data_IF_312491254124
#
_entry.id   IF_312491254124
#
_cell.length_a   1.000
_cell.length_b   1.000
_cell.length_c   1.000
_cell.angle_alpha   90.00
_cell.angle_beta   90.00
_cell.angle_gamma   90.00
#
_symmetry.space_group_name_H-M   'P 1'
#
loop_
_entity.id
_entity.type
_entity.pdbx_description
1 polymer ?
#
# COMPACT_ATOMS: atom_id res chain seq x y z
N UNK A 1 -17.78 -47.33 -24.13
CA UNK A 1 -16.53 -47.52 -23.44
C UNK A 1 -15.97 -46.39 -22.92
N UNK A 2 -15.45 -46.66 -21.50
CA UNK A 2 -14.26 -46.42 -20.87
C UNK A 2 -14.47 -44.54 -20.51
N UNK A 3 -14.44 -44.51 -19.61
CA UNK A 3 -13.72 -44.24 -18.15
C UNK A 3 -12.33 -42.74 -18.50
N UNK A 4 -12.04 -41.62 -17.44
CA UNK A 4 -12.24 -41.55 -16.59
C UNK A 4 -11.84 -39.86 -16.46
N UNK A 5 -12.37 -39.82 -15.06
CA UNK A 5 -11.74 -38.09 -14.17
C UNK A 5 -10.56 -37.40 -15.05
N UNK A 6 -9.97 -36.39 -14.55
CA UNK A 6 -9.11 -35.57 -13.74
C UNK A 6 -9.68 -34.12 -13.13
N UNK A 7 -9.97 -34.61 -12.25
CA UNK A 7 -10.00 -33.40 -11.06
C UNK A 7 -8.57 -32.51 -10.97
N UNK A 8 -8.34 -31.95 -10.93
CA UNK A 8 -7.41 -30.67 -10.77
C UNK A 8 -7.84 -29.30 -10.29
N UNK A 9 -8.11 -29.37 -8.69
CA UNK A 9 -7.79 -28.00 -7.98
C UNK A 9 -6.56 -27.82 -8.25
N UNK A 10 -6.68 -26.66 -8.77
CA UNK A 10 -5.48 -25.58 -8.66
C UNK A 10 -5.64 -24.99 -7.08
N UNK A 11 -4.83 -25.37 -5.80
CA UNK A 11 -4.86 -24.35 -5.33
C UNK A 11 -4.39 -23.17 -5.41
N UNK A 12 -4.49 -22.09 -5.26
CA UNK A 12 -4.09 -20.89 -5.34
C UNK A 12 -2.82 -20.50 -4.45
N UNK A 13 -1.68 -21.07 -4.74
CA UNK A 13 -0.48 -21.13 -3.85
C UNK A 13 0.19 -19.61 -4.47
N UNK A 14 0.50 -18.60 -3.72
CA UNK A 14 1.38 -17.87 -3.63
C UNK A 14 2.45 -18.09 -4.14
N UNK A 15 3.53 -17.16 -5.08
CA UNK A 15 4.31 -17.40 -5.19
C UNK A 15 5.03 -15.92 -5.63
N UNK A 16 5.98 -16.07 -4.54
CA UNK A 16 7.25 -15.82 -4.30
C UNK A 16 8.43 -14.95 -4.89
N UNK A 17 8.22 -13.70 -4.16
CA UNK A 17 9.89 -12.85 -4.47
C UNK A 17 10.64 -13.93 -3.92
N UNK A 18 11.29 -14.05 -4.86
CA UNK A 18 12.63 -14.60 -4.17
C UNK A 18 13.70 -13.28 -4.09
N UNK A 19 14.04 -13.08 -3.18
CA UNK A 19 15.48 -11.56 -2.47
C UNK A 19 16.42 -11.90 -2.51
N UNK A 20 17.16 -12.34 -3.99
CA UNK A 20 18.74 -12.57 -3.85
C UNK A 20 19.31 -11.27 -3.34
N UNK A 21 20.28 -11.51 -2.11
CA UNK A 21 21.10 -10.45 -1.85
C UNK A 21 22.62 -10.06 -2.34
N UNK A 22 22.91 -8.88 -3.07
CA UNK A 22 24.56 -8.56 -3.28
C UNK A 22 24.39 -7.64 -2.75
N UNK A 23 25.65 -7.70 -1.85
CA UNK A 23 26.69 -6.91 -0.94
C UNK A 23 27.57 -5.85 -2.18
N UNK A 24 28.19 -4.48 -1.57
CA UNK A 24 29.14 -4.14 -1.78
C UNK A 24 28.85 -2.81 -3.17
N UNK A 25 29.90 -1.73 -3.06
CA UNK A 25 30.79 -1.26 -2.49
C UNK A 25 30.77 0.31 -2.04
N UNK A 26 31.03 0.81 -1.25
CA UNK A 26 31.30 2.25 -0.50
C UNK A 26 32.31 2.67 -1.82
N UNK A 27 32.07 3.90 -1.77
CA UNK A 27 32.88 5.34 -2.48
C UNK A 27 32.63 6.49 -1.49
N UNK A 28 33.45 7.20 -0.93
CA UNK A 28 33.81 8.13 -0.21
C UNK A 28 34.42 8.89 -0.81
N UNK A 29 33.93 10.79 -0.31
CA UNK A 29 34.32 11.90 -1.33
C UNK A 29 33.85 13.07 -0.47
N UNK A 30 34.13 14.05 0.17
CA UNK A 30 34.65 14.80 0.91
C UNK A 30 33.64 15.85 0.17
N UNK A 31 32.49 16.79 0.76
CA UNK A 31 33.42 18.12 1.56
C UNK A 31 32.94 19.44 0.62
N UNK A 32 32.44 20.68 1.33
CA UNK A 32 32.63 22.37 1.52
C UNK A 32 31.10 23.00 1.09
N UNK A 33 30.72 23.58 1.38
CA UNK A 33 29.54 24.69 1.17
C UNK A 33 29.46 25.51 2.25
N UNK A 34 29.07 26.60 2.96
CA UNK A 34 29.05 27.57 3.55
C UNK A 34 28.25 28.28 3.36
N UNK A 35 26.42 28.72 3.90
CA UNK A 35 25.94 29.31 3.16
C UNK A 35 25.19 30.20 4.50
N UNK A 36 24.93 31.36 4.77
CA UNK A 36 24.87 32.15 6.07
C UNK A 36 23.53 32.71 5.77
N UNK A 37 22.40 32.44 6.75
CA UNK A 37 21.39 33.43 6.63
C UNK A 37 19.91 33.14 6.49
N UNK A 38 19.11 32.95 7.29
CA UNK A 38 17.97 34.03 7.50
C UNK A 38 16.60 33.46 8.34
N UNK A 39 16.88 34.55 9.86
CA UNK A 39 16.17 34.37 10.59
C UNK A 39 14.62 35.15 10.14
N UNK A 40 13.66 34.19 10.84
CA UNK A 40 12.46 34.87 11.34
C UNK A 40 11.37 34.21 11.73
N UNK A 41 11.52 34.68 13.41
CA UNK A 41 10.51 34.22 14.28
C UNK A 41 9.06 34.63 13.89
N UNK A 42 7.96 33.99 14.07
CA UNK A 42 6.80 34.18 14.72
C UNK A 42 6.12 33.55 15.44
N UNK A 43 5.55 34.42 16.35
CA UNK A 43 5.14 34.12 17.52
C UNK A 43 3.65 34.27 17.08
N UNK A 44 2.77 33.41 17.30
CA UNK A 44 1.21 33.80 17.99
C UNK A 44 0.28 32.84 18.40
N UNK A 45 0.58 32.33 19.81
CA UNK A 45 -0.58 32.09 20.82
C UNK A 45 -1.43 30.64 20.59
N UNK A 46 -1.59 30.31 21.60
CA UNK A 46 -2.90 29.36 21.92
C UNK A 46 -4.41 29.16 21.46
N UNK A 47 -4.64 27.95 21.58
CA UNK A 47 -6.08 27.32 22.45
C UNK A 47 -7.18 27.90 20.85
N UNK A 48 -7.43 26.79 20.79
CA UNK A 48 -9.41 26.29 20.88
C UNK A 48 -8.84 24.61 20.77
N UNK A 49 -9.09 24.34 21.65
CA UNK A 49 -9.31 22.84 21.79
C UNK A 49 -11.00 22.45 21.95
N UNK A 50 -11.39 22.09 20.62
CA UNK A 50 -12.67 21.76 20.18
C UNK A 50 -12.34 20.23 19.82
N UNK A 51 -13.42 19.47 20.49
CA UNK A 51 -13.86 18.31 20.21
C UNK A 51 -14.52 17.92 19.20
N UNK A 52 -13.78 17.58 18.56
CA UNK A 52 -14.20 16.89 16.77
C UNK A 52 -14.80 15.88 17.33
N UNK A 53 -16.03 15.64 16.49
CA UNK A 53 -16.82 14.98 16.44
C UNK A 53 -16.57 13.89 15.71
N UNK A 54 -16.03 12.76 15.65
CA UNK A 54 -15.56 11.64 14.89
C UNK A 54 -16.72 11.12 13.84
N UNK A 55 -16.75 12.15 12.83
CA UNK A 55 -17.48 11.82 11.66
C UNK A 55 -16.82 10.18 11.11
N UNK A 56 -17.56 9.49 10.60
CA UNK A 56 -16.37 8.56 9.99
C UNK A 56 -16.06 8.59 8.44
N UNK A 57 -16.63 9.43 7.99
CA UNK A 57 -15.89 10.20 6.58
C UNK A 57 -14.34 11.10 7.02
N UNK A 58 -13.90 11.31 7.97
CA UNK A 58 -13.15 12.18 8.27
C UNK A 58 -12.04 11.44 9.24
N UNK A 59 -12.02 10.18 9.33
CA UNK A 59 -11.15 9.02 10.02
C UNK A 59 -10.19 8.01 8.98
N UNK A 60 -10.36 8.60 7.49
CA UNK A 60 -9.27 7.94 7.11
C UNK A 60 -7.75 8.57 6.87
N UNK A 61 -7.10 7.43 7.74
CA UNK A 61 -5.19 7.80 7.88
C UNK A 61 -4.65 8.17 6.73
N UNK A 62 -3.82 9.15 7.03
CA UNK A 62 -3.93 10.42 5.88
C UNK A 62 -2.75 9.30 5.14
N UNK A 63 -2.98 8.45 4.57
CA UNK A 63 -1.98 7.73 3.94
C UNK A 63 -1.46 8.23 2.61
N UNK A 64 -2.07 9.01 2.28
CA UNK A 64 -1.48 9.59 1.24
C UNK A 64 -0.32 10.28 1.49
N UNK A 65 0.09 10.81 2.59
CA UNK A 65 1.35 12.03 3.10
C UNK A 65 2.11 10.95 3.17
N UNK A 66 1.69 9.33 3.41
CA UNK A 66 3.04 8.66 3.18
C UNK A 66 3.69 8.18 1.75
N UNK A 67 2.89 8.19 0.87
CA UNK A 67 3.21 7.76 -0.37
C UNK A 67 4.39 8.54 -1.13
N UNK A 68 5.48 7.91 -0.65
CA UNK A 68 7.03 8.09 -1.44
C UNK A 68 7.10 8.15 -2.79
N UNK A 69 7.27 9.36 -3.13
CA UNK A 69 7.54 9.20 -4.97
C UNK A 69 8.44 7.89 -5.83
N UNK A 70 7.99 8.15 -6.86
CA UNK A 70 8.47 6.64 -7.66
C UNK A 70 10.11 6.79 -7.74
N UNK A 71 10.61 7.91 -8.37
CA UNK A 71 11.73 8.03 -8.25
C UNK A 71 12.39 8.35 -6.94
N UNK A 72 12.23 8.18 -5.69
CA UNK A 72 12.76 8.30 -4.05
C UNK A 72 12.61 6.63 -3.94
N UNK A 73 11.93 6.18 -4.76
CA UNK A 73 11.17 5.13 -4.19
C UNK A 73 12.84 3.93 -4.56
N UNK A 74 13.13 3.58 -3.45
CA UNK A 74 14.73 2.50 -3.31
C UNK A 74 14.53 1.32 -4.20
N UNK A 75 15.51 1.30 -5.22
CA UNK A 75 15.13 0.32 -6.52
C UNK A 75 14.29 0.50 -7.40
N UNK A 76 13.68 1.69 -7.73
CA UNK A 76 12.82 1.74 -8.75
C UNK A 76 13.44 2.62 -9.87
N UNK A 77 14.22 3.43 -9.40
CA UNK A 77 15.35 4.33 -10.13
C UNK A 77 16.09 3.02 -10.68
N UNK A 78 16.43 3.22 -12.44
CA UNK A 78 17.43 2.91 -12.71
C UNK A 78 17.55 1.18 -13.47
N UNK A 79 16.01 1.05 -13.22
CA UNK A 79 15.54 -0.76 -13.38
C UNK A 79 14.38 -0.54 -14.44
N UNK A 80 14.18 -0.47 -15.38
CA UNK A 80 13.12 -0.26 -16.82
C UNK A 80 12.05 -1.63 -16.26
N UNK A 81 12.49 -2.48 -15.70
CA UNK A 81 11.23 -3.89 -15.53
C UNK A 81 10.52 -3.88 -14.33
N UNK A 82 11.30 -2.50 -13.32
CA UNK A 82 10.09 -2.56 -11.94
C UNK A 82 9.04 -1.72 -11.81
N UNK A 83 8.17 -2.05 -11.11
CA UNK A 83 6.45 -1.98 -10.72
C UNK A 83 6.44 -0.83 -10.16
N UNK A 84 5.94 0.78 -10.15
CA UNK A 84 6.02 1.19 -8.65
C UNK A 84 4.09 0.83 -8.35
N UNK A 85 4.14 0.24 -7.23
CA UNK A 85 2.78 -0.25 -6.89
C UNK A 85 2.70 0.35 -5.20
N UNK A 86 1.21 0.52 -4.76
CA UNK A 86 1.34 0.68 -3.39
C UNK A 86 -0.50 -0.23 -3.46
N UNK A 87 -0.77 -0.03 -2.06
CA UNK A 87 -1.89 -1.15 -1.63
C UNK A 87 -2.40 -0.24 0.15
N UNK A 88 -3.01 0.44 -0.10
CA UNK A 88 -3.85 0.98 1.40
C UNK A 88 -4.88 -0.07 1.93
N UNK A 89 -5.09 -0.63 2.51
CA UNK A 89 -6.48 -1.51 3.88
C UNK A 89 -6.17 -1.18 4.97
N UNK A 90 -7.79 -0.64 5.39
CA UNK A 90 -8.25 -0.04 6.64
C UNK A 90 -8.50 -1.08 7.85
N UNK A 91 -7.42 -0.73 8.94
CA UNK A 91 -7.88 -1.88 9.40
C UNK A 91 -8.81 -2.97 10.05
N UNK A 92 -10.45 -2.43 9.89
CA UNK A 92 -11.61 -3.18 9.98
C UNK A 92 -11.40 -4.01 8.44
N UNK A 93 -10.54 -3.65 7.50
CA UNK A 93 -10.59 -4.80 6.18
C UNK A 93 -9.60 -5.95 6.41
N UNK A 94 -8.71 -5.80 7.22
CA UNK A 94 -7.48 -6.86 7.73
C UNK A 94 -8.21 -8.69 7.73
N UNK A 95 -8.55 -9.21 6.62
CA UNK A 95 -8.97 -10.89 6.68
C UNK A 95 -7.93 -11.71 7.49
N UNK A 96 -8.48 -12.52 8.21
CA UNK A 96 -7.25 -13.31 8.61
C UNK A 96 -5.83 -13.53 8.07
N UNK A 97 -6.18 -14.14 6.80
CA UNK A 97 -4.62 -14.06 5.99
C UNK A 97 -3.74 -12.87 5.35
N UNK A 98 -4.54 -11.96 5.85
CA UNK A 98 -3.63 -10.44 6.18
C UNK A 98 -3.36 -10.06 7.69
N UNK A 99 -4.51 -10.62 7.98
CA UNK A 99 -3.42 -10.57 9.90
C UNK A 99 -2.19 -11.89 10.00
N UNK A 100 -2.15 -13.26 9.54
CA UNK A 100 -1.34 -13.74 9.20
C UNK A 100 0.06 -13.54 8.42
N UNK A 101 -0.01 -11.68 7.41
CA UNK A 101 1.02 -11.04 6.81
C UNK A 101 1.67 -10.38 7.67
N UNK A 102 0.33 -9.86 8.11
CA UNK A 102 1.10 -8.96 9.62
C UNK A 102 2.24 -9.74 10.28
N UNK A 103 1.73 -11.06 11.24
CA UNK A 103 2.39 -11.87 11.60
C UNK A 103 3.68 -12.01 10.78
N UNK A 104 3.68 -12.32 9.70
CA UNK A 104 5.41 -12.99 9.18
C UNK A 104 5.72 -11.69 9.26
N UNK A 105 5.78 -10.57 8.90
CA UNK A 105 6.70 -9.25 8.63
C UNK A 105 7.27 -8.72 10.09
N UNK A 106 5.84 -8.97 10.61
CA UNK A 106 6.18 -7.96 12.39
C UNK A 106 5.89 -9.19 13.62
N UNK A 107 6.30 -10.38 13.59
CA UNK A 107 6.21 -11.66 14.36
C UNK A 107 7.02 -10.84 15.49
N UNK A 108 8.26 -10.63 15.34
CA UNK A 108 9.00 -10.28 16.45
C UNK A 108 8.39 -8.86 17.27
N UNK A 109 7.49 -8.18 16.80
CA UNK A 109 7.14 -7.08 17.29
C UNK A 109 5.78 -7.51 18.54
N UNK A 110 5.07 -8.72 18.33
CA UNK A 110 3.63 -9.17 19.02
C UNK A 110 2.37 -8.11 18.32
N UNK A 111 2.46 -7.49 17.84
CA UNK A 111 1.30 -6.69 17.79
C UNK A 111 0.24 -7.20 17.54
N UNK A 112 -0.80 -6.95 18.49
CA UNK A 112 -2.40 -7.28 18.42
C UNK A 112 -2.71 -6.49 17.14
N UNK A 113 -3.36 -8.07 15.99
CA UNK A 113 -3.41 -7.26 14.72
C UNK A 113 -5.01 -6.46 15.10
N UNK A 114 -5.92 -6.10 16.70
CA UNK A 114 -6.60 -5.53 16.53
C UNK A 114 -6.59 -3.68 16.53
N UNK A 115 -5.04 -3.58 17.04
CA UNK A 115 -4.81 -2.18 17.29
C UNK A 115 -4.51 -1.85 15.67
N UNK A 116 -4.77 -2.27 14.84
CA UNK A 116 -3.87 -1.92 13.69
C UNK A 116 -5.21 -1.01 12.85
N UNK A 117 -5.10 0.22 12.58
CA UNK A 117 -5.96 1.00 12.16
C UNK A 117 -6.10 0.66 10.13
N UNK A 118 -4.89 0.30 9.94
CA UNK A 118 -4.46 0.59 8.53
C UNK A 118 -3.06 -0.09 8.45
N UNK A 119 -3.24 -0.57 6.86
CA UNK A 119 -1.69 -1.05 6.18
C UNK A 119 -1.71 -0.20 5.05
N UNK A 120 -0.21 -0.03 4.64
CA UNK A 120 0.35 0.83 3.57
C UNK A 120 1.86 -0.18 3.26
N UNK A 121 1.53 -1.18 1.91
CA UNK A 121 2.20 -1.50 1.74
C UNK A 121 2.67 -0.97 0.01
N UNK A 122 3.61 -0.31 0.29
CA UNK A 122 5.02 0.46 -1.02
C UNK A 122 6.48 -0.27 -0.65
N UNK A 123 6.82 -1.09 -1.60
CA UNK A 123 7.28 -1.55 -1.46
C UNK A 123 8.91 -0.89 -1.89
N UNK A 124 10.25 -0.80 -1.10
CA UNK A 124 10.14 -2.20 0.27
C UNK A 124 9.76 -1.78 1.22
N UNK A 125 9.03 -0.73 1.39
CA UNK A 125 8.44 -0.80 2.80
C UNK A 125 6.69 -1.45 3.29
N UNK A 126 7.02 -1.39 4.35
CA UNK A 126 5.15 -1.65 5.32
C UNK A 126 4.87 -0.75 6.16
N UNK A 127 4.00 -0.15 6.35
CA UNK A 127 3.50 1.04 7.04
C UNK A 127 2.48 0.07 8.01
N UNK A 128 2.25 0.44 9.38
CA UNK A 128 0.92 -0.12 9.72
C UNK A 128 0.98 1.08 10.71
N UNK A 129 -0.71 1.59 10.53
CA UNK A 129 -1.21 2.81 11.76
C UNK A 129 -2.10 2.32 12.61
N UNK A 130 -1.94 2.49 13.64
CA UNK A 130 -2.62 2.42 14.80
C UNK A 130 -2.00 3.39 15.84
N UNK A 131 -2.78 3.12 17.09
CA UNK A 131 -2.23 3.46 18.82
C UNK A 131 -0.81 1.73 19.00
N UNK A 132 -0.04 2.36 19.63
CA UNK A 132 1.34 1.85 19.53
C UNK A 132 2.21 1.82 21.31
N UNK A 133 2.34 0.87 21.92
CA UNK A 133 3.54 1.35 22.96
C UNK A 133 5.10 0.83 22.47
N UNK A 134 5.49 2.21 21.99
CA UNK A 134 6.63 1.81 21.44
C UNK A 134 7.51 1.64 22.76
N UNK A 135 7.56 1.98 23.95
CA UNK A 135 8.39 0.76 24.79
C UNK A 135 8.42 -0.50 24.77
N UNK A 136 6.91 -1.40 24.71
CA UNK A 136 6.61 -2.36 24.50
C UNK A 136 7.25 -2.82 23.51
N UNK A 137 7.18 -2.17 22.24
CA UNK A 137 7.92 -2.99 20.87
C UNK A 137 9.49 -2.50 21.26
N UNK A 138 10.37 -2.00 21.63
CA UNK A 138 11.46 -1.96 21.76
C UNK A 138 12.08 -2.70 22.51
N UNK A 139 10.94 -3.19 23.71
CA UNK A 139 11.28 -4.14 24.72
C UNK A 139 11.09 -5.75 23.43
N UNK A 140 10.39 -6.00 22.77
CA UNK A 140 10.29 -7.11 22.20
C UNK A 140 11.45 -7.61 21.32
N UNK A 141 11.88 -6.31 20.54
CA UNK A 141 13.01 -6.19 19.84
C UNK A 141 14.07 -6.80 20.43
N UNK A 142 14.35 -6.36 21.68
CA UNK A 142 15.46 -6.47 22.47
C UNK A 142 15.86 -8.04 22.75
N UNK A 143 14.31 -8.15 23.37
CA UNK A 143 14.53 -9.55 23.59
C UNK A 143 14.87 -10.57 22.36
N UNK A 144 14.72 -10.39 21.47
CA UNK A 144 14.30 -10.96 20.28
C UNK A 144 16.04 -11.33 19.81
N UNK A 145 16.16 -12.90 19.31
CA UNK A 145 17.35 -13.13 19.02
C UNK A 145 17.67 -12.58 17.75
N UNK A 146 19.15 -11.97 17.12
CA UNK A 146 19.31 -11.25 15.51
C UNK A 146 18.42 -10.22 15.11
N UNK A 147 17.83 -9.33 16.39
CA UNK A 147 17.29 -8.07 16.39
C UNK A 147 18.44 -7.38 16.96
N UNK A 148 18.14 -5.64 16.81
CA UNK A 148 19.16 -4.99 17.30
C UNK A 148 18.15 -3.63 17.10
N UNK A 149 18.09 -2.96 18.54
CA UNK A 149 18.10 -1.44 18.52
C UNK A 149 19.25 -0.81 18.25
N UNK A 150 18.90 0.23 16.49
CA UNK A 150 20.03 0.57 16.14
C UNK A 150 20.12 2.18 16.29
N UNK A 151 19.02 3.28 16.86
CA UNK A 151 19.01 4.23 17.38
C UNK A 151 17.59 5.43 17.21
N UNK A 152 17.74 6.37 16.87
CA UNK A 152 16.35 6.98 16.67
C UNK A 152 16.64 7.80 15.31
N UNK A 153 15.71 8.25 14.69
CA UNK A 153 15.14 8.97 14.02
C UNK A 153 13.50 9.79 14.16
N UNK A 154 14.20 10.73 13.72
CA UNK A 154 13.26 12.40 14.18
C UNK A 154 12.49 11.38 15.69
N UNK A 155 10.85 11.25 15.87
CA UNK A 155 10.24 10.20 16.85
C UNK A 155 10.48 9.12 16.95
N UNK A 156 10.82 8.53 15.67
CA UNK A 156 10.81 6.62 15.46
C UNK A 156 12.59 6.47 16.04
N UNK A 157 11.88 5.13 16.90
CA UNK A 157 12.82 4.37 17.43
C UNK A 157 13.49 3.57 16.49
N UNK A 158 14.47 3.06 15.98
CA UNK A 158 15.01 2.49 14.76
C UNK A 158 15.46 1.15 15.23
N UNK A 159 15.13 0.24 14.53
CA UNK A 159 16.24 -0.87 14.70
C UNK A 159 16.07 -1.81 13.30
N UNK A 160 16.93 -3.14 13.57
CA UNK A 160 17.12 -4.37 12.62
C UNK A 160 17.25 -5.57 13.10
N UNK A 161 16.44 -6.18 12.16
CA UNK A 161 16.96 -7.69 11.85
C UNK A 161 18.53 -7.89 11.08
N UNK A 162 19.85 -7.89 12.27
CA UNK A 162 20.79 -8.41 11.71
C UNK A 162 20.91 -9.38 10.67
N UNK A 163 19.94 -10.58 10.88
CA UNK A 163 20.33 -11.54 9.57
C UNK A 163 19.91 -11.46 8.28
N UNK A 164 18.48 -10.57 8.15
CA UNK A 164 18.04 -10.34 6.88
C UNK A 164 18.52 -9.10 6.04
N UNK A 165 18.74 -7.91 7.04
CA UNK A 165 18.88 -6.53 7.54
C UNK A 165 17.56 -6.01 6.73
N UNK A 166 16.64 -6.31 7.69
CA UNK A 166 15.06 -5.76 7.56
C UNK A 166 15.28 -4.77 8.59
N UNK A 167 14.89 -3.16 8.32
CA UNK A 167 14.64 -2.18 9.18
C UNK A 167 13.40 -1.84 10.00
N UNK A 168 13.71 -1.95 10.77
CA UNK A 168 11.96 -0.91 11.89
C UNK A 168 12.43 0.14 12.11
N UNK A 169 11.21 0.94 11.71
CA UNK A 169 11.00 2.62 12.66
C UNK A 169 9.85 2.25 13.88
N UNK A 170 9.94 2.63 14.60
CA UNK A 170 8.60 2.43 16.23
C UNK A 170 8.33 3.78 16.47
N UNK A 171 7.36 3.96 16.04
CA UNK A 171 6.47 4.89 16.78
C UNK A 171 5.21 4.44 17.78
N UNK A 172 4.76 6.29 18.22
CA UNK A 172 3.52 5.56 18.92
C UNK A 172 2.13 5.33 17.94
N UNK A 173 2.47 5.96 16.31
CA UNK A 173 1.27 6.01 15.88
C UNK A 173 1.40 5.40 14.77
N UNK A 174 2.97 4.78 14.35
CA UNK A 174 3.08 4.09 13.54
C UNK A 174 4.07 3.21 13.25
N UNK A 175 4.12 2.12 12.39
CA UNK A 175 5.25 1.30 12.71
C UNK A 175 5.41 0.82 11.02
N UNK A 176 7.03 1.40 10.56
CA UNK A 176 7.29 0.93 9.60
C UNK A 176 8.56 -0.22 9.24
N UNK A 177 7.97 -1.41 8.71
CA UNK A 177 9.20 -2.38 8.69
C UNK A 177 9.40 -2.44 6.65
N UNK A 178 10.55 -2.89 6.28
CA UNK A 178 11.08 -2.54 5.23
C UNK A 178 12.79 -2.85 5.16
N UNK A 179 12.47 -1.39 4.24
CA UNK A 179 14.30 -0.84 3.55
C UNK A 179 13.97 0.96 3.30
N UNK A 180 15.14 1.37 3.75
CA UNK A 180 15.37 2.84 3.96
C UNK A 180 14.41 3.70 4.31
N UNK A 181 13.57 3.39 5.52
CA UNK A 181 12.70 3.86 6.00
C UNK A 181 12.22 5.25 6.58
N UNK A 182 13.53 5.77 6.69
CA UNK A 182 13.82 7.31 6.91
C UNK A 182 12.97 7.83 5.53
N UNK A 183 12.82 7.54 4.26
CA UNK A 183 12.29 7.95 3.47
C UNK A 183 10.63 8.38 3.35
N UNK A 184 10.25 7.10 4.13
CA UNK A 184 8.59 7.64 4.36
C UNK A 184 8.24 8.73 5.44
N UNK A 185 9.19 8.04 6.10
CA UNK A 185 9.15 9.56 7.65
C UNK A 185 9.65 11.19 6.93
N UNK A 186 10.43 10.88 6.44
CA UNK A 186 10.48 12.52 5.56
C UNK A 186 9.34 12.84 5.00
N UNK A 187 8.67 11.84 3.94
CA UNK A 187 7.53 12.13 3.08
C UNK A 187 6.20 12.59 3.68
N UNK A 188 6.24 11.70 5.08
CA UNK A 188 5.28 11.82 5.94
C UNK A 188 5.22 13.60 6.71
N UNK A 189 6.44 13.41 7.10
CA UNK A 189 6.34 15.17 7.36
C UNK A 189 6.60 16.18 6.54
N UNK A 190 7.06 16.03 5.26
CA UNK A 190 6.98 16.93 4.59
C UNK A 190 8.20 17.23 3.83
N UNK A 191 9.17 16.76 4.44
CA UNK A 191 10.95 16.93 4.33
C UNK A 191 11.27 16.25 3.06
N UNK A 192 10.64 15.30 2.15
CA UNK A 192 10.56 14.93 1.23
C UNK A 192 9.22 14.78 0.43
N UNK A 193 9.52 14.54 -1.30
CA UNK A 193 8.55 14.71 -2.36
C UNK A 193 7.69 13.28 -1.99
N UNK A 194 6.56 14.15 -2.07
CA UNK A 194 5.26 13.12 -2.39
C UNK A 194 4.83 12.40 -3.13
N UNK A 195 4.13 11.08 -3.50
CA UNK A 195 4.18 10.78 -4.72
C UNK A 195 3.28 12.15 -5.59
N UNK A 196 2.27 12.75 -5.12
CA UNK A 196 1.05 13.46 -5.64
C UNK A 196 2.29 14.46 -6.60
N UNK A 197 3.11 14.98 -5.17
CA UNK A 197 4.10 16.11 -5.64
C UNK A 197 4.47 16.32 -6.90
N UNK A 198 5.04 14.94 -7.48
CA UNK A 198 5.85 14.61 -8.16
C UNK A 198 5.01 13.95 -9.47
N UNK A 199 3.86 13.68 -9.66
CA UNK A 199 3.59 12.45 -10.05
C UNK A 199 1.74 13.30 -9.85
N UNK A 200 1.35 14.45 -10.29
CA UNK A 200 -0.01 14.95 -10.21
C UNK A 200 -1.12 14.53 -10.86
N UNK A 201 -1.22 13.47 -11.31
CA UNK A 201 -1.99 12.54 -11.85
C UNK A 201 -2.50 11.53 -10.89
N UNK A 202 -1.79 11.21 -9.74
CA UNK A 202 -2.38 10.50 -8.52
C UNK A 202 -3.69 11.33 -7.50
N UNK A 203 -2.81 12.17 -8.08
CA UNK A 203 -4.01 13.70 -6.72
C UNK A 203 -5.23 13.79 -8.52
N UNK A 204 -5.76 13.65 -9.15
CA UNK A 204 -6.85 13.48 -10.15
C UNK A 204 -7.24 12.08 -9.90
N UNK A 205 -6.76 10.89 -9.65
CA UNK A 205 -6.54 9.46 -9.62
C UNK A 205 -7.58 9.03 -8.25
N UNK A 206 -7.46 10.08 -7.07
CA UNK A 206 -7.74 10.22 -5.89
C UNK A 206 -8.96 10.62 -5.88
N UNK A 207 -8.98 11.65 -6.48
CA UNK A 207 -10.66 12.30 -6.64
C UNK A 207 -11.29 11.56 -7.03
N UNK A 208 -11.29 10.74 -8.05
CA UNK A 208 -12.20 9.91 -8.51
C UNK A 208 -13.10 8.73 -7.63
N UNK A 209 -12.06 8.51 -6.96
CA UNK A 209 -11.94 7.11 -6.13
C UNK A 209 -12.88 7.99 -4.42
N UNK A 210 -13.89 6.83 -4.11
CA UNK A 210 -13.89 6.93 -2.40
C UNK A 210 -13.00 6.90 -1.71
N UNK A 211 -12.38 7.28 -0.74
CA UNK A 211 -11.37 7.46 0.28
C UNK A 211 -11.49 6.52 0.79
N UNK A 212 -12.98 6.13 1.64
CA UNK A 212 -12.76 5.52 3.13
C UNK A 212 -12.62 3.70 2.73
N UNK A 213 -12.11 3.41 1.56
CA UNK A 213 -12.04 1.91 0.93
C UNK A 213 -10.88 1.45 1.43
N UNK A 214 -10.47 0.60 0.76
CA UNK A 214 -9.16 -0.30 -0.09
C UNK A 214 -8.64 0.04 -1.04
N UNK A 215 -7.55 0.81 -0.83
CA UNK A 215 -7.15 1.83 -2.41
C UNK A 215 -5.72 0.89 -2.54
N UNK A 216 -5.84 0.82 -3.48
CA UNK A 216 -4.60 0.15 -4.69
C UNK A 216 -4.45 1.01 -5.68
N UNK A 217 -3.49 1.31 -6.05
CA UNK A 217 -2.71 2.24 -7.07
C UNK A 217 -1.11 1.92 -7.96
N UNK A 218 -0.90 1.98 -9.18
CA UNK A 218 0.27 1.97 -9.58
C UNK A 218 0.47 2.55 -11.16
N UNK A 219 2.04 2.98 -11.06
CA UNK A 219 2.04 3.30 -12.61
C UNK A 219 2.32 2.74 -13.43
N UNK A 220 1.53 3.21 -14.40
CA UNK A 220 1.92 2.10 -15.58
C UNK A 220 0.73 1.05 -16.17
N UNK A 221 0.26 0.22 -16.79
CA UNK A 221 -0.10 -0.82 -16.92
C UNK A 221 0.06 -1.92 -15.87
N UNK A 222 -1.64 -2.55 -15.49
CA UNK A 222 -0.92 -3.67 -14.51
C UNK A 222 -0.50 -4.71 -15.26
N UNK A 223 0.46 -5.58 -14.43
CA UNK A 223 1.36 -6.14 -14.81
C UNK A 223 0.56 -7.70 -14.76
N UNK A 224 -0.57 -7.85 -14.88
CA UNK A 224 -1.24 -9.27 -15.19
C UNK A 224 -1.78 -8.96 -16.18
N UNK A 225 -2.21 -7.62 -17.08
CA UNK A 225 -3.29 -7.51 -18.02
C UNK A 225 -2.09 -7.92 -19.02
N UNK A 226 -2.61 -8.76 -20.23
CA UNK A 226 -1.92 -9.60 -21.34
C UNK A 226 -2.13 -8.30 -22.72
N UNK A 227 -2.97 -7.49 -22.78
CA UNK A 227 -2.96 -6.85 -23.28
C UNK A 227 -2.07 -5.46 -23.37
N UNK A 228 -1.40 -4.64 -25.06
CA UNK A 228 -0.83 -3.82 -24.46
C UNK A 228 -1.70 -2.19 -24.55
N UNK A 229 -1.08 -1.77 -23.50
CA UNK A 229 -1.84 -0.85 -22.76
C UNK A 229 -0.55 0.20 -22.76
N UNK A 230 0.77 0.31 -23.54
CA UNK A 230 1.33 1.28 -23.94
C UNK A 230 1.11 3.35 -23.63
N UNK A 231 -0.14 3.30 -23.46
CA UNK A 231 -0.87 4.45 -23.50
C UNK A 231 -1.64 4.94 -22.12
N UNK A 232 -1.40 4.09 -21.39
CA UNK A 232 -1.83 3.74 -20.12
C UNK A 232 -0.97 4.16 -19.02
N UNK A 233 -0.83 5.32 -18.26
CA UNK A 233 0.24 6.08 -17.62
C UNK A 233 -0.05 5.39 -16.30
N UNK A 234 -1.20 5.80 -15.54
CA UNK A 234 -1.28 5.08 -14.09
C UNK A 234 -2.96 4.35 -13.99
N UNK A 235 -2.68 3.61 -12.58
CA UNK A 235 -4.38 3.34 -12.19
C UNK A 235 -4.92 3.49 -10.90
N UNK A 236 -6.08 3.99 -10.33
CA UNK A 236 -6.05 3.21 -8.96
C UNK A 236 -7.24 2.36 -8.85
N UNK A 237 -7.66 1.63 -8.21
CA UNK A 237 -8.57 1.12 -7.61
C UNK A 237 -9.21 0.85 -6.10
N UNK A 238 -10.58 1.41 -6.09
CA UNK A 238 -10.85 1.33 -4.27
C UNK A 238 -11.82 0.19 -4.41
N UNK A 239 -11.72 -0.41 -3.21
CA UNK A 239 -12.35 -2.21 -3.11
C UNK A 239 -13.26 -1.37 -1.81
N UNK A 240 -14.64 -1.77 -1.59
CA UNK A 240 -15.23 -1.73 0.22
C UNK A 240 -14.91 -3.06 0.91
N UNK A 241 -15.38 -3.09 1.83
CA UNK A 241 -15.26 -4.38 2.72
C UNK A 241 -15.66 -5.42 2.72
N UNK A 242 -15.18 -6.17 2.26
CA UNK A 242 -15.74 -7.82 1.45
C UNK A 242 -16.75 -8.61 2.75
N UNK A 243 -17.92 -8.45 2.86
CA UNK A 243 -18.91 -9.25 3.57
C UNK A 243 -19.26 -10.32 2.71
N UNK A 244 -19.38 -11.11 3.48
CA UNK A 244 -19.86 -12.64 2.88
C UNK A 244 -21.46 -12.54 2.39
N UNK A 245 -22.14 -12.89 1.26
CA UNK A 245 -23.64 -12.49 1.35
C UNK A 245 -24.11 -11.49 0.72
N UNK A 246 -22.73 -10.14 1.27
CA UNK A 246 -23.22 -8.82 0.45
C UNK A 246 -22.51 -8.60 -0.92
N UNK A 247 -23.40 -8.02 -1.61
CA UNK A 247 -23.29 -7.53 -3.26
C UNK A 247 -21.96 -6.20 -2.80
N UNK A 248 -21.16 -6.28 -3.66
CA UNK A 248 -20.46 -4.80 -3.17
C UNK A 248 -20.04 -4.16 -4.22
N UNK A 249 -19.75 -2.79 -4.32
CA UNK A 249 -19.30 -2.13 -5.22
C UNK A 249 -18.37 -1.15 -5.29
N UNK A 250 -17.41 -2.64 -6.78
CA UNK A 250 -15.14 -1.50 -6.74
C UNK A 250 -15.43 -1.05 -7.95
N UNK A 251 -14.98 -0.07 -7.85
CA UNK A 251 -14.10 0.91 -8.73
C UNK A 251 -12.88 1.15 -9.11
N UNK A 252 -12.54 1.04 -10.72
CA UNK A 252 -11.10 0.86 -11.00
C UNK A 252 -11.19 2.27 -11.80
N UNK A 253 -10.02 3.08 -12.09
CA UNK A 253 -9.58 4.53 -12.44
C UNK A 253 -8.62 3.94 -13.31
N UNK A 254 -8.76 4.75 -14.63
CA UNK A 254 -7.22 4.37 -15.69
C UNK A 254 -7.20 5.87 -16.05
N UNK A 255 -6.03 5.92 -15.87
CA UNK A 255 -5.42 7.17 -16.87
C UNK A 255 -4.54 7.12 -17.63
N UNK A 256 -4.75 7.89 -19.21
CA UNK A 256 -4.28 7.19 -20.33
C UNK A 256 -3.33 8.71 -20.59
N UNK A 257 -2.48 8.73 -21.48
CA UNK A 257 -1.67 10.20 -22.13
C UNK A 257 -3.04 10.87 -22.67
N UNK A 258 -3.59 10.25 -23.84
CA UNK A 258 -4.74 10.99 -24.17
C UNK A 258 -5.81 10.58 -24.09
N UNK A 259 -7.19 10.33 -24.47
CA UNK A 259 -8.72 10.09 -24.67
C UNK A 259 -8.39 8.38 -24.95
N UNK A 260 -9.10 6.97 -23.79
CA UNK A 260 -8.42 6.20 -23.62
C UNK A 260 -9.26 5.57 -25.56
N UNK A 261 -8.63 4.90 -25.78
CA UNK A 261 -8.47 3.87 -27.11
C UNK A 261 -9.50 3.01 -26.88
N UNK A 262 -10.27 2.60 -27.98
CA UNK A 262 -11.79 1.98 -28.00
C UNK A 262 -11.04 0.49 -27.47
N UNK A 263 -10.24 -0.33 -28.31
CA UNK A 263 -9.48 -1.67 -27.90
C UNK A 263 -8.95 -1.22 -26.74
N UNK A 264 -8.01 -0.43 -26.01
CA UNK A 264 -7.55 -0.70 -24.78
C UNK A 264 -8.93 -0.49 -23.69
N UNK A 265 -9.81 0.29 -24.23
CA UNK A 265 -10.76 0.25 -22.76
C UNK A 265 -12.04 -1.25 -23.21
N UNK A 266 -11.58 -2.19 -24.13
CA UNK A 266 -12.46 -3.40 -24.40
C UNK A 266 -11.68 -4.10 -23.40
N UNK A 267 -10.21 -4.35 -23.70
CA UNK A 267 -9.44 -4.89 -23.18
C UNK A 267 -9.45 -5.09 -21.74
N UNK A 268 -9.21 -3.72 -21.44
CA UNK A 268 -9.82 -3.88 -19.58
C UNK A 268 -11.14 -3.98 -19.39
N UNK A 269 -12.35 -3.83 -19.94
CA UNK A 269 -12.99 -4.87 -19.77
C UNK A 269 -13.42 -5.91 -19.94
N UNK A 270 -12.58 -6.85 -20.67
CA UNK A 270 -12.48 -8.15 -21.09
C UNK A 270 -12.16 -8.45 -19.36
N UNK A 271 -10.46 -7.87 -19.36
CA UNK A 271 -9.43 -8.57 -18.37
C UNK A 271 -10.51 -8.15 -16.98
N UNK A 272 -10.98 -7.25 -16.50
CA UNK A 272 -11.89 -7.01 -15.18
C UNK A 272 -13.23 -8.18 -15.76
N UNK A 273 -13.78 -8.62 -16.80
CA UNK A 273 -15.09 -9.42 -16.30
C UNK A 273 -14.17 -11.32 -16.41
N UNK A 274 -13.48 -11.08 -16.63
CA UNK A 274 -12.58 -12.47 -16.55
C UNK A 274 -11.91 -12.85 -15.44
N UNK A 275 -12.34 -11.94 -14.79
CA UNK A 275 -11.63 -11.83 -13.10
C UNK A 275 -12.25 -12.07 -11.66
N UNK A 276 -12.14 -13.24 -11.54
CA UNK A 276 -12.75 -14.01 -10.13
C UNK A 276 -13.07 -13.02 -9.42
N UNK A 277 -12.15 -11.99 -9.12
CA UNK A 277 -12.62 -10.73 -8.38
C UNK A 277 -13.96 -9.83 -8.91
N UNK A 278 -14.46 -9.93 -10.07
CA UNK A 278 -16.06 -9.46 -10.30
C UNK A 278 -16.89 -10.54 -10.59
N UNK A 279 -18.42 -10.26 -10.66
CA UNK A 279 -18.90 -11.14 -10.88
C UNK A 279 -19.64 -10.38 -12.18
N UNK A 280 -20.04 -9.06 -12.16
CA UNK A 280 -20.36 -8.18 -13.46
C UNK A 280 -19.48 -6.75 -13.12
N UNK A 281 -19.43 -6.36 -14.67
CA UNK A 281 -19.31 -4.71 -14.83
C UNK A 281 -20.30 -4.15 -14.69
N UNK A 282 -20.91 -3.50 -14.21
CA UNK A 282 -21.36 -2.40 -14.23
C UNK A 282 -21.77 -1.32 -15.17
N UNK A 283 -20.66 -0.50 -15.04
CA UNK A 283 -20.53 0.71 -15.61
C UNK A 283 -19.24 0.36 -15.90
N UNK A 284 -19.19 1.88 -17.60
CA UNK A 284 -17.73 2.25 -17.99
C UNK A 284 -17.95 3.41 -18.29
N UNK A 285 -17.13 4.12 -18.19
CA UNK A 285 -17.40 5.70 -18.68
C UNK A 285 -16.12 6.46 -18.75
N UNK A 286 -15.56 6.88 -19.79
CA UNK A 286 -15.02 7.77 -20.49
C UNK A 286 -14.71 9.56 -19.87
N UNK A 287 -13.71 9.82 -19.06
CA UNK A 287 -13.90 11.36 -18.64
C UNK A 287 -12.73 11.85 -19.35
N UNK A 288 -12.56 12.18 -20.51
CA UNK A 288 -11.43 13.29 -21.26
C UNK A 288 -9.88 11.32 -21.24
N UNK A 289 -8.92 11.80 -20.85
CA UNK A 289 -8.01 10.77 -20.74
C UNK A 289 -8.28 9.80 -19.17
N UNK A 290 -9.75 9.55 -18.42
CA UNK A 290 -9.79 8.70 -17.57
C UNK A 290 -10.91 7.94 -17.95
N UNK A 291 -10.65 6.61 -17.57
CA UNK A 291 -11.76 5.63 -17.63
C UNK A 291 -12.07 5.05 -16.54
N UNK A 292 -13.45 5.45 -16.43
CA UNK A 292 -13.92 4.35 -14.79
C UNK A 292 -14.48 3.42 -15.12
N UNK A 293 -14.39 1.97 -14.55
CA UNK A 293 -14.71 0.90 -14.60
C UNK A 293 -15.62 0.51 -13.34
N UNK A 294 -17.00 0.76 -13.27
CA UNK A 294 -17.06 -0.15 -12.00
C UNK A 294 -18.06 -1.57 -12.33
N UNK A 295 -17.55 -2.46 -11.28
CA UNK A 295 -18.23 -3.82 -10.96
C UNK A 295 -18.64 -4.08 -9.95
N UNK A 296 -19.46 -5.21 -9.58
CA UNK A 296 -19.74 -5.85 -8.49
C UNK A 296 -19.70 -7.11 -8.21
N UNK A 297 -19.22 -7.44 -7.14
CA UNK A 297 -19.04 -8.44 -6.77
C UNK A 297 -19.56 -9.04 -5.24
N UNK A 298 -20.23 -10.45 -5.53
CA UNK A 298 -21.15 -10.95 -4.65
C UNK A 298 -20.20 -12.09 -4.10
N UNK A 299 -19.64 -12.08 -2.58
CA UNK A 299 -19.36 -13.12 -2.32
C UNK A 299 -19.57 -14.44 -1.69
N UNK A 300 -20.33 -15.41 -1.89
CA UNK A 300 -20.94 -16.40 -1.46
C UNK A 300 -21.35 -16.96 -0.07
N UNK A 301 -22.08 -17.00 0.46
CA UNK A 301 -21.95 -17.13 1.61
C UNK A 301 -21.52 -18.36 2.09
N UNK A 302 -20.82 -18.23 3.09
CA UNK A 302 -19.72 -19.73 3.69
C UNK A 302 -21.00 -20.51 4.25
N UNK A 303 -21.42 -21.61 3.26
CA UNK A 303 -21.95 -22.69 3.78
C UNK A 303 -21.47 -23.32 4.68
N UNK A 304 -22.29 -22.68 5.53
CA UNK A 304 -22.02 -23.58 6.87
C UNK A 304 -23.16 -24.80 7.48
N UNK A 305 -22.70 -25.97 6.32
CA UNK A 305 -23.25 -26.95 5.80
C UNK A 305 -23.32 -27.78 5.03
N UNK A 306 -21.70 -28.43 5.42
CA UNK A 306 -21.73 -29.75 4.98
C UNK A 306 -20.80 -30.49 6.22
N UNK A 307 -20.95 -30.68 7.40
CA UNK A 307 -20.65 -31.69 8.20
C UNK A 307 -22.72 -32.45 9.17
N UNK A 308 -23.28 -33.29 8.16
CA UNK A 308 -23.93 -33.83 9.29
C UNK A 308 -24.68 -34.83 7.82
N UNK A 309 -23.86 -35.82 7.50
CA UNK A 309 -24.52 -37.31 7.03
C UNK A 309 -22.71 -38.19 7.64
#
# INVERSE_FOLDING_TARGET
MSRKHSRRAILAGGASAVLGGLAGCLGQGDDSGEGDRQNNTVDTGPGDTGSGSSDPASAQVSFRDWLVAPELTPGVTGNEDRVYRFEYIPGGFLQQAEQDRVQGRASVLDIDPAVIEGRLLQLPAVVYFGEFDQPALETAIESADGYTVTGEYESYRTAENTETGTQFALDEQAVLIGRALEQWIDTQTGTADRLEGTTPVFTQLFDRVPTNLSVTGQLGPPVTFEADLDSLTAWVSATPRLTAGEAVTQRWVYVFDGQPPEDATQAIRQELSDSPLLNSITNTTTDGRFLTVTGELLLPESNSADAAD
#
